data_IF_352541896239
#
_entry.id   IF_352541896239
#
_cell.length_a   1.000
_cell.length_b   1.000
_cell.length_c   1.000
_cell.angle_alpha   90.00
_cell.angle_beta   90.00
_cell.angle_gamma   90.00
#
_symmetry.space_group_name_H-M   'P 1'
#
loop_
_entity.id
_entity.type
_entity.pdbx_description
1 polymer ?
#
# COMPACT_ATOMS: atom_id res chain seq x y z
N UNK A 1 -16.91 -10.76 -7.53
CA UNK A 1 -16.65 -9.97 -6.51
C UNK A 1 -17.38 -9.19 -6.23
N UNK A 2 -17.73 -8.32 -4.71
CA UNK A 2 -18.08 -7.40 -4.46
C UNK A 2 -16.90 -5.83 -4.78
N UNK A 3 -17.18 -5.06 -5.65
CA UNK A 3 -16.03 -4.12 -5.88
C UNK A 3 -15.86 -3.66 -4.52
N UNK A 4 -14.16 -3.68 -4.13
CA UNK A 4 -13.43 -3.14 -3.01
C UNK A 4 -13.63 -1.25 -2.89
N UNK A 5 -14.53 -0.90 -1.99
CA UNK A 5 -14.06 0.45 -1.35
C UNK A 5 -12.85 1.01 -1.56
N UNK A 6 -13.11 2.26 -1.90
CA UNK A 6 -11.30 3.10 -2.36
C UNK A 6 -10.62 2.81 -1.36
N UNK A 7 -11.54 2.86 0.11
CA UNK A 7 -10.58 2.55 1.46
C UNK A 7 -9.82 1.23 1.54
N UNK A 8 -11.45 0.29 1.71
CA UNK A 8 -10.53 -0.65 1.47
C UNK A 8 -9.57 -1.93 0.29
N UNK A 9 -9.69 -1.01 -0.61
CA UNK A 9 -8.34 -1.13 -1.79
C UNK A 9 -7.35 -0.22 -1.38
N UNK A 10 -7.23 0.74 -0.39
CA UNK A 10 -6.04 1.76 -0.02
C UNK A 10 -5.52 0.98 1.04
N UNK A 11 -6.49 -0.27 1.74
CA UNK A 11 -5.85 -0.65 3.66
C UNK A 11 -5.22 -1.85 2.78
N UNK A 12 -5.82 -2.84 1.85
CA UNK A 12 -5.15 -3.59 1.57
C UNK A 12 -3.83 -3.75 0.62
N UNK A 13 -3.24 -3.04 0.15
CA UNK A 13 -2.25 -2.45 -0.71
C UNK A 13 -1.68 -1.81 0.42
N UNK A 14 -1.42 -1.13 1.07
CA UNK A 14 -0.76 -0.77 2.24
C UNK A 14 -0.58 -2.12 3.40
N UNK A 15 -1.14 -3.20 3.55
CA UNK A 15 -1.09 -4.10 4.05
C UNK A 15 -0.12 -4.89 3.38
N UNK A 16 -0.21 -5.00 2.11
CA UNK A 16 0.59 -6.07 1.42
C UNK A 16 1.93 -5.79 1.09
N UNK A 17 2.17 -4.62 1.01
CA UNK A 17 3.13 -3.66 1.28
C UNK A 17 4.57 -3.80 2.08
N UNK A 18 3.53 -3.99 3.37
CA UNK A 18 4.06 -3.56 4.88
C UNK A 18 5.07 -5.14 4.91
N UNK A 19 4.15 -6.29 4.21
CA UNK A 19 3.88 -7.99 4.70
C UNK A 19 5.20 -8.02 3.50
N UNK A 20 5.37 -7.32 2.83
CA UNK A 20 6.90 -7.19 1.47
C UNK A 20 7.68 -7.32 2.24
N UNK A 21 7.64 -5.98 2.74
CA UNK A 21 8.98 -5.36 3.34
C UNK A 21 9.51 -5.74 4.23
N UNK A 22 8.71 -6.33 5.48
CA UNK A 22 8.91 -6.57 6.15
C UNK A 22 9.44 -8.09 6.08
N UNK A 23 9.06 -8.74 5.28
CA UNK A 23 9.35 -10.62 4.78
C UNK A 23 10.78 -10.02 4.16
N UNK A 24 11.06 -8.93 3.28
CA UNK A 24 11.97 -8.86 2.99
C UNK A 24 13.72 -8.53 4.16
N UNK A 25 13.19 -7.45 4.64
CA UNK A 25 13.91 -7.36 5.71
C UNK A 25 14.24 -8.13 7.37
N UNK A 26 13.16 -9.38 7.30
CA UNK A 26 13.41 -10.36 8.17
C UNK A 26 13.99 -11.58 7.65
N UNK A 27 14.39 -11.76 6.08
CA UNK A 27 15.04 -12.98 5.88
C UNK A 27 16.14 -12.47 4.84
N UNK A 28 16.39 -10.94 4.60
CA UNK A 28 17.55 -10.42 3.59
C UNK A 28 17.10 -11.33 2.66
N UNK A 29 15.90 -10.89 1.97
CA UNK A 29 15.75 -10.93 0.68
C UNK A 29 15.58 -9.61 -0.61
N UNK A 30 16.61 -10.17 -1.61
CA UNK A 30 16.61 -8.62 -2.50
C UNK A 30 15.07 -8.67 -2.68
N UNK A 31 14.99 -7.24 -2.58
CA UNK A 31 13.61 -6.62 -3.61
C UNK A 31 14.66 -5.93 -4.75
N UNK A 32 14.30 -6.09 -6.03
CA UNK A 32 14.52 -5.35 -7.48
C UNK A 32 13.73 -3.97 -7.20
N UNK A 33 14.65 -3.18 -7.42
CA UNK A 33 14.05 -1.89 -7.91
C UNK A 33 13.00 -1.79 -7.97
N UNK A 34 12.33 -2.19 -9.40
CA UNK A 34 10.97 -2.02 -9.85
C UNK A 34 10.15 -3.03 -8.87
N UNK A 35 10.69 -3.53 -7.58
CA UNK A 35 9.58 -4.13 -6.75
C UNK A 35 9.35 -3.18 -5.62
N UNK A 36 10.47 -2.14 -5.15
CA UNK A 36 10.39 -0.90 -4.48
C UNK A 36 9.86 0.14 -5.75
N UNK A 37 9.91 0.54 -6.32
CA UNK A 37 9.14 1.28 -7.04
C UNK A 37 7.62 1.48 -6.54
N UNK A 38 7.52 -0.21 -7.56
CA UNK A 38 5.99 -0.09 -7.16
C UNK A 38 5.48 -0.50 -5.80
N UNK A 39 6.12 -1.15 -4.60
CA UNK A 39 5.39 -0.77 -3.30
C UNK A 39 5.29 0.71 -3.11
N UNK A 40 6.20 1.80 -3.65
CA UNK A 40 6.63 2.94 -3.36
C UNK A 40 4.96 3.67 -4.15
N UNK A 41 4.74 3.47 -5.11
CA UNK A 41 3.69 4.02 -6.11
C UNK A 41 2.36 3.24 -5.49
N UNK A 42 2.37 1.99 -4.43
CA UNK A 42 1.09 1.93 -3.66
C UNK A 42 0.94 2.56 -2.21
N UNK A 43 2.20 2.92 -1.65
CA UNK A 43 2.31 3.65 -0.30
C UNK A 43 1.74 5.07 -1.09
N UNK A 44 2.39 5.77 -2.15
CA UNK A 44 1.64 7.28 -2.24
C UNK A 44 0.05 7.23 -2.86
N UNK A 45 -0.19 6.12 -3.60
CA UNK A 45 -1.69 6.17 -3.91
C UNK A 45 -2.31 5.87 -2.68
N UNK A 46 -2.22 4.60 -1.65
CA UNK A 46 -3.38 4.17 -0.40
C UNK A 46 -2.95 6.09 0.42
N UNK A 47 -2.00 6.41 1.00
CA UNK A 47 -1.94 7.78 1.42
C UNK A 47 -3.01 8.78 1.10
N UNK A 48 -2.50 8.81 -0.10
CA UNK A 48 -3.79 9.72 -0.56
C UNK A 48 -5.13 9.70 -0.90
N UNK A 49 -5.45 8.20 -0.82
CA UNK A 49 -7.13 7.70 -0.83
C UNK A 49 -7.08 8.01 0.78
N UNK A 50 -6.50 7.82 1.64
CA UNK A 50 -6.72 8.20 3.29
C UNK A 50 -7.29 9.56 3.61
N UNK A 51 -6.03 10.38 2.96
CA UNK A 51 -6.28 11.96 3.08
C UNK A 51 -7.37 12.54 2.53
N UNK A 52 -7.64 12.18 1.15
CA UNK A 52 -9.61 12.61 0.18
C UNK A 52 -10.37 11.69 1.15
N UNK A 53 -10.46 10.87 1.85
CA UNK A 53 -11.18 10.46 2.80
C UNK A 53 -11.54 10.90 4.02
N UNK A 54 -10.35 11.77 4.80
CA UNK A 54 -10.16 12.77 5.81
C UNK A 54 -11.20 14.00 5.28
N UNK A 55 -10.64 14.76 4.33
CA UNK A 55 -10.86 15.88 3.64
C UNK A 55 -13.04 15.39 4.03
N UNK A 56 -13.17 14.52 3.41
CA UNK A 56 -14.49 14.55 2.76
C UNK A 56 -15.47 14.56 4.07
N UNK A 57 -14.92 14.21 5.39
CA UNK A 57 -15.88 14.38 6.37
C UNK A 57 -16.07 15.49 7.22
N UNK A 58 -15.02 16.48 6.64
CA UNK A 58 -15.24 17.75 7.43
C UNK A 58 -16.26 18.79 6.49
#
# INVERSE_FOLDING_TARGET
MPELSRRDWATMNLKDVQRQLLKAAAFGKYLPPEQLENAAAKIGEGLRIFLEEIDRRE
#
